data_IF_108412501713
#
_entry.id   IF_108412501713
#
_cell.length_a   1.000
_cell.length_b   1.000
_cell.length_c   1.000
_cell.angle_alpha   90.00
_cell.angle_beta   90.00
_cell.angle_gamma   90.00
#
_symmetry.space_group_name_H-M   'P 1'
#
loop_
_entity.id
_entity.type
_entity.pdbx_description
1 polymer ?
#
# COMPACT_ATOMS: atom_id res chain seq x y z
N UNK A 1 -4.17 -65.31 11.76
CA UNK A 1 -4.15 -63.74 12.18
C UNK A 1 -3.89 -62.74 11.31
N UNK A 2 -3.55 -63.19 9.88
CA UNK A 2 -2.74 -61.69 9.25
C UNK A 2 -3.40 -60.43 8.37
N UNK A 3 -4.89 -60.92 9.20
CA UNK A 3 -5.72 -60.13 8.25
C UNK A 3 -6.08 -58.52 9.49
N UNK A 4 -5.92 -58.25 10.13
CA UNK A 4 -6.20 -57.61 11.21
C UNK A 4 -5.13 -56.49 11.13
N UNK A 5 -4.10 -56.84 11.04
CA UNK A 5 -2.61 -56.27 10.84
C UNK A 5 -2.93 -54.93 9.59
N UNK A 6 -3.51 -55.78 8.36
CA UNK A 6 -3.32 -54.69 6.86
C UNK A 6 -4.31 -53.92 7.41
N UNK A 7 -5.55 -53.98 8.34
CA UNK A 7 -6.85 -53.06 8.27
C UNK A 7 -6.23 -52.27 9.57
N UNK A 8 -5.50 -52.32 10.06
CA UNK A 8 -5.07 -51.22 11.56
C UNK A 8 -3.84 -50.30 10.76
N UNK A 9 -2.90 -50.78 10.04
CA UNK A 9 -2.54 -49.68 9.61
C UNK A 9 -3.07 -48.93 8.18
N UNK A 10 -4.51 -49.40 7.80
CA UNK A 10 -5.07 -48.43 7.04
C UNK A 10 -5.78 -47.81 7.38
N UNK A 11 -6.27 -47.64 8.52
CA UNK A 11 -6.33 -46.50 9.56
C UNK A 11 -5.28 -45.44 10.16
N UNK A 12 -4.63 -46.02 10.57
CA UNK A 12 -3.25 -45.00 11.13
C UNK A 12 -2.73 -44.32 9.42
N UNK A 13 -2.46 -44.62 8.63
CA UNK A 13 -2.25 -44.13 7.60
C UNK A 13 -3.36 -42.65 7.19
N UNK A 14 -4.69 -43.05 7.61
CA UNK A 14 -5.95 -42.57 7.27
C UNK A 14 -6.18 -41.27 8.05
N UNK A 15 -5.43 -41.46 9.24
CA UNK A 15 -5.51 -41.04 10.52
C UNK A 15 -4.33 -40.23 10.45
N UNK A 16 -2.99 -40.38 9.70
CA UNK A 16 -1.64 -39.41 9.61
C UNK A 16 -2.00 -38.08 8.27
N UNK A 17 -2.98 -38.51 7.78
CA UNK A 17 -3.11 -38.09 6.53
C UNK A 17 -4.41 -36.89 6.74
N UNK A 18 -5.17 -36.87 7.97
CA UNK A 18 -5.88 -36.24 8.44
C UNK A 18 -5.68 -35.30 8.95
N UNK A 19 -4.58 -35.77 10.01
CA UNK A 19 -4.32 -34.28 11.09
C UNK A 19 -2.71 -33.84 10.01
N UNK A 20 -1.98 -34.07 9.25
CA UNK A 20 -1.56 -33.76 7.97
C UNK A 20 -2.40 -32.80 7.54
N UNK A 21 -3.45 -32.82 6.90
CA UNK A 21 -4.74 -31.58 6.25
C UNK A 21 -4.94 -30.62 7.51
N UNK A 22 -5.07 -31.36 8.50
CA UNK A 22 -5.37 -29.87 9.39
C UNK A 22 -4.40 -28.75 9.81
N UNK A 23 -2.51 -30.08 9.91
CA UNK A 23 -1.75 -28.71 10.13
C UNK A 23 -1.75 -28.51 9.01
N UNK A 24 -1.85 -28.93 7.92
CA UNK A 24 -1.32 -28.16 6.59
C UNK A 24 -2.80 -27.03 6.43
N UNK A 25 -3.73 -26.76 6.59
CA UNK A 25 -4.63 -26.01 6.46
C UNK A 25 -4.50 -25.08 7.98
N UNK A 26 -4.06 -25.43 9.09
CA UNK A 26 -3.62 -24.25 10.12
C UNK A 26 -2.70 -23.53 9.29
N UNK A 27 -1.32 -24.26 9.14
CA UNK A 27 -0.38 -23.21 8.38
C UNK A 27 -0.88 -22.38 7.54
N UNK A 28 -1.53 -23.17 6.46
CA UNK A 28 -2.29 -22.20 5.36
C UNK A 28 -2.72 -20.95 5.26
N UNK A 29 -3.50 -21.07 6.32
CA UNK A 29 -4.30 -19.73 7.27
C UNK A 29 -3.66 -19.11 8.05
N UNK A 30 -2.66 -19.69 8.76
CA UNK A 30 -1.31 -18.61 8.89
C UNK A 30 -0.72 -17.99 8.25
N UNK A 31 0.05 -18.72 6.90
CA UNK A 31 0.41 -17.95 5.71
C UNK A 31 -0.56 -16.61 5.31
N UNK A 32 -1.64 -17.50 4.97
CA UNK A 32 -2.54 -16.32 4.45
C UNK A 32 -2.87 -15.26 5.22
N UNK A 33 -2.95 -15.32 6.24
CA UNK A 33 -2.86 -13.76 7.58
C UNK A 33 -1.89 -13.07 7.55
N UNK A 34 -0.41 -14.35 7.37
CA UNK A 34 0.96 -13.39 7.64
C UNK A 34 1.68 -12.67 5.84
N UNK A 35 0.58 -12.63 4.87
CA UNK A 35 0.97 -12.83 3.69
C UNK A 35 -0.33 -11.27 3.06
N UNK A 36 -1.62 -11.48 3.79
CA UNK A 36 -2.12 -10.21 4.16
C UNK A 36 -1.66 -9.16 5.17
N UNK A 37 -1.17 -9.94 6.09
CA UNK A 37 -0.19 -8.21 6.68
C UNK A 37 0.68 -8.01 6.44
N UNK A 38 1.59 -8.13 5.20
CA UNK A 38 3.09 -7.66 4.48
C UNK A 38 2.65 -7.20 3.43
N UNK A 39 1.04 -6.81 3.31
CA UNK A 39 0.72 -5.63 1.90
C UNK A 39 0.78 -4.57 2.95
N UNK A 40 0.78 -4.64 3.85
CA UNK A 40 1.08 -3.31 4.23
C UNK A 40 2.08 -2.82 4.60
N UNK A 41 2.73 -1.75 3.84
CA UNK A 41 4.15 -1.21 4.11
C UNK A 41 4.36 -0.05 5.44
N UNK A 42 5.12 -1.06 6.20
CA UNK A 42 5.15 0.10 7.96
C UNK A 42 5.57 1.41 7.90
N UNK A 43 5.08 2.52 6.44
CA UNK A 43 5.61 4.04 6.28
C UNK A 43 4.27 4.35 5.67
N UNK A 44 3.78 5.65 5.88
CA UNK A 44 3.49 6.46 5.05
C UNK A 44 1.74 5.91 4.66
N UNK A 45 0.69 5.49 5.51
CA UNK A 45 -0.74 5.62 5.25
C UNK A 45 -0.80 7.54 5.34
N UNK A 46 -2.16 7.88 4.50
CA UNK A 46 -2.28 9.11 4.53
C UNK A 46 -2.68 9.81 5.85
N UNK A 47 -3.20 9.01 7.01
CA UNK A 47 -4.24 9.23 8.53
C UNK A 47 -2.58 9.43 8.60
N UNK A 48 -1.22 9.11 8.77
CA UNK A 48 -0.47 9.87 9.45
C UNK A 48 0.19 10.92 9.19
N UNK A 49 0.32 11.27 7.67
CA UNK A 49 0.48 12.92 7.36
C UNK A 49 -0.94 13.57 7.71
N UNK A 50 -1.76 12.96 8.02
CA UNK A 50 -2.85 13.78 8.98
C UNK A 50 -2.86 14.38 10.27
N UNK A 51 -2.26 13.14 11.29
CA UNK A 51 -2.17 13.45 12.09
C UNK A 51 -0.65 14.30 12.38
N UNK A 52 0.30 13.84 11.52
CA UNK A 52 1.43 15.04 11.86
C UNK A 52 0.96 16.08 11.47
N UNK A 53 0.01 16.62 10.81
CA UNK A 53 -0.40 17.56 10.53
C UNK A 53 0.52 18.69 9.22
N UNK A 54 1.43 17.41 8.42
CA UNK A 54 1.77 17.29 7.44
C UNK A 54 1.49 18.60 6.14
N UNK A 55 2.05 19.13 5.34
CA UNK A 55 1.41 19.38 3.93
C UNK A 55 1.62 18.52 2.88
N UNK A 56 0.30 18.44 1.88
CA UNK A 56 0.39 17.48 1.26
C UNK A 56 0.41 18.26 -0.18
N UNK A 57 0.86 18.01 -1.20
CA UNK A 57 1.32 18.87 -2.21
C UNK A 57 0.17 17.57 -3.69
N UNK A 58 -0.46 18.70 -4.79
CA UNK A 58 -1.44 17.62 -5.55
C UNK A 58 -1.21 18.58 -6.75
N UNK A 59 -1.32 17.84 -8.06
CA UNK A 59 -1.66 18.71 -9.46
C UNK A 59 -3.22 19.21 -9.55
N UNK A 60 -2.72 20.50 -9.73
CA UNK A 60 -4.18 21.47 -9.18
C UNK A 60 -4.97 20.88 -10.61
N UNK A 61 -4.97 20.25 -11.73
CA UNK A 61 -5.34 19.95 -12.96
C UNK A 61 -6.29 18.86 -12.52
N UNK A 62 -5.70 18.05 -11.10
CA UNK A 62 -6.76 17.05 -11.10
C UNK A 62 -7.18 16.43 -10.48
N UNK A 63 -8.44 15.71 -10.30
CA UNK A 63 -9.45 15.32 -9.12
C UNK A 63 -8.75 15.07 -8.16
N UNK A 64 -7.27 14.26 -8.12
CA UNK A 64 -6.68 13.95 -6.72
C UNK A 64 -7.24 15.20 -5.35
N UNK A 65 -7.14 16.42 -6.12
CA UNK A 65 -7.91 17.59 -4.55
C UNK A 65 -9.03 17.01 -4.27
N UNK A 66 -10.27 16.95 -4.71
CA UNK A 66 -11.20 16.49 -3.88
C UNK A 66 -10.77 15.07 -3.68
N UNK A 67 -10.13 13.88 -4.29
CA UNK A 67 -10.11 12.77 -3.19
C UNK A 67 -9.33 13.09 -2.10
N UNK A 68 -8.47 13.67 -2.10
CA UNK A 68 -7.47 14.27 -0.59
C UNK A 68 -8.48 14.80 0.22
N UNK A 69 -9.71 15.40 0.08
CA UNK A 69 -11.14 15.83 0.71
C UNK A 69 -11.64 14.97 1.21
N UNK A 70 -12.20 14.28 0.30
CA UNK A 70 -12.80 12.94 0.61
C UNK A 70 -12.03 11.96 1.75
N UNK A 71 -10.70 11.55 1.72
CA UNK A 71 -10.13 11.15 2.40
C UNK A 71 -9.96 12.14 3.37
N UNK A 72 -10.65 13.14 3.99
CA UNK A 72 -10.26 13.82 5.46
C UNK A 72 -8.83 14.75 5.63
N UNK A 73 -8.43 14.95 4.59
CA UNK A 73 -6.92 15.64 3.95
C UNK A 73 -7.80 16.87 5.05
N UNK A 74 -7.36 18.08 5.69
CA UNK A 74 -8.14 19.48 5.63
C UNK A 74 -7.61 20.32 4.68
N UNK A 75 -8.32 21.08 3.99
CA UNK A 75 -8.19 21.77 2.76
C UNK A 75 -6.83 22.89 3.20
N UNK A 76 -6.57 23.21 4.33
CA UNK A 76 -5.60 24.48 4.78
C UNK A 76 -3.95 23.19 4.36
N UNK A 77 -4.12 21.98 4.53
CA UNK A 77 -2.88 21.01 4.42
C UNK A 77 -2.66 20.67 3.13
N UNK A 78 -3.46 20.86 2.19
CA UNK A 78 -3.87 20.70 0.89
C UNK A 78 -3.00 21.72 -0.31
N UNK A 79 -1.77 21.35 -0.87
CA UNK A 79 -1.27 22.34 -1.84
C UNK A 79 -1.23 22.45 -3.78
N UNK A 80 -2.24 23.20 -4.08
CA UNK A 80 -1.90 22.75 -5.64
C UNK A 80 -0.65 23.16 -5.90
N UNK A 81 -0.64 22.64 -7.08
CA UNK A 81 1.17 22.86 -7.60
C UNK A 81 0.54 22.62 -9.40
N UNK A 82 1.21 22.97 -10.13
CA UNK A 82 0.60 23.12 -11.87
C UNK A 82 2.16 22.72 -12.57
N UNK A 83 3.35 22.78 -11.56
CA UNK A 83 4.56 23.04 -13.11
C UNK A 83 4.86 21.62 -12.53
N UNK A 84 5.61 20.82 -13.07
CA UNK A 84 6.24 20.09 -12.09
C UNK A 84 7.70 20.46 -11.38
N UNK A 85 7.97 21.29 -11.69
CA UNK A 85 9.64 22.12 -10.93
C UNK A 85 9.34 22.52 -9.58
N UNK A 86 7.74 23.17 -9.47
CA UNK A 86 7.67 23.40 -8.16
C UNK A 86 7.26 21.98 -7.34
N UNK A 87 7.36 20.55 -7.75
CA UNK A 87 7.23 19.76 -6.84
C UNK A 87 8.54 19.50 -6.03
N UNK A 88 9.72 19.25 -6.90
CA UNK A 88 10.90 19.77 -6.46
C UNK A 88 11.69 20.58 -5.17
N UNK A 89 10.77 21.78 -5.62
CA UNK A 89 10.94 23.51 -5.09
C UNK A 89 10.30 22.79 -3.56
N UNK A 90 9.41 22.28 -3.34
CA UNK A 90 8.12 21.73 -2.52
C UNK A 90 8.84 20.59 -2.02
N UNK A 91 9.69 19.71 -2.36
CA UNK A 91 10.07 18.56 -1.35
C UNK A 91 11.01 19.13 -0.97
N UNK A 92 11.90 19.78 -1.43
CA UNK A 92 12.88 20.47 -0.64
C UNK A 92 13.25 21.63 0.52
N UNK A 93 12.46 22.01 0.58
CA UNK A 93 11.48 22.94 1.55
C UNK A 93 10.92 22.04 2.66
N UNK A 94 10.17 20.82 2.50
CA UNK A 94 9.91 19.86 2.95
C UNK A 94 8.83 20.67 4.12
N UNK A 95 7.93 19.45 4.39
CA UNK A 95 6.84 19.85 5.21
C UNK A 95 6.92 21.29 6.53
N UNK A 96 8.20 21.06 6.82
CA UNK A 96 7.98 22.08 8.00
C UNK A 96 8.39 23.34 7.56
N UNK A 97 9.46 23.88 6.54
CA UNK A 97 9.32 25.02 6.25
C UNK A 97 8.63 25.65 4.87
N UNK A 98 7.28 25.13 4.90
CA UNK A 98 6.53 25.14 4.21
C UNK A 98 6.38 24.72 2.59
N UNK A 99 6.91 24.25 2.59
CA UNK A 99 7.10 22.92 1.49
C UNK A 99 6.21 22.01 1.57
N UNK A 100 6.52 20.26 0.98
CA UNK A 100 5.55 19.32 1.65
C UNK A 100 6.11 18.25 1.81
N UNK A 101 5.60 17.23 2.77
CA UNK A 101 5.91 16.09 3.07
C UNK A 101 5.98 14.90 1.78
N UNK A 102 4.63 15.00 1.00
CA UNK A 102 4.03 13.91 0.01
C UNK A 102 3.44 14.63 -1.31
N UNK A 103 3.31 14.22 -2.24
CA UNK A 103 2.40 14.82 -3.39
C UNK A 103 1.92 13.84 -3.74
N UNK A 104 0.54 13.84 -4.08
CA UNK A 104 -0.72 12.94 -4.55
C UNK A 104 -0.49 13.25 -6.10
N UNK A 105 -0.27 12.36 -7.25
CA UNK A 105 -1.02 12.68 -8.63
C UNK A 105 -1.18 11.42 -9.27
N UNK A 106 -1.16 11.31 -10.36
CA UNK A 106 -2.05 10.22 -11.29
C UNK A 106 -0.61 9.21 -11.51
N UNK A 107 -0.91 7.82 -11.55
CA UNK A 107 0.22 6.97 -11.65
C UNK A 107 1.41 6.96 -12.79
N UNK A 108 0.80 7.45 -13.85
CA UNK A 108 1.85 7.26 -15.14
C UNK A 108 2.56 8.97 -15.08
N UNK A 109 1.99 10.32 -14.37
CA UNK A 109 2.80 11.09 -13.83
C UNK A 109 4.46 10.44 -13.25
N UNK A 110 3.84 9.96 -11.92
CA UNK A 110 4.70 9.32 -10.95
C UNK A 110 5.46 8.50 -11.76
N UNK A 111 5.46 7.75 -12.44
CA UNK A 111 6.33 7.25 -13.36
C UNK A 111 7.11 8.22 -13.96
N UNK A 112 6.78 8.89 -14.97
CA UNK A 112 7.69 10.02 -15.66
C UNK A 112 8.49 10.72 -14.44
N UNK A 113 8.48 10.90 -13.75
CA UNK A 113 8.92 11.75 -12.34
C UNK A 113 9.97 11.20 -11.83
N UNK A 114 9.38 9.86 -11.55
CA UNK A 114 11.10 8.65 -11.15
C UNK A 114 11.84 8.18 -11.76
N UNK A 115 10.86 8.43 -13.08
CA UNK A 115 12.34 8.18 -14.40
C UNK A 115 13.18 9.32 -14.50
N UNK A 116 12.94 10.54 -13.76
CA UNK A 116 14.00 11.49 -13.90
C UNK A 116 15.00 11.63 -12.49
N UNK A 117 14.35 11.25 -11.51
CA UNK A 117 14.57 12.34 -9.95
C UNK A 117 14.61 10.39 -9.41
N UNK A 118 14.80 9.20 -9.84
CA UNK A 118 14.29 7.72 -8.98
C UNK A 118 15.49 8.04 -7.91
N UNK A 119 16.28 8.58 -7.86
CA UNK A 119 17.96 8.08 -6.82
C UNK A 119 17.39 9.44 -5.50
N UNK A 120 16.40 10.42 -5.78
CA UNK A 120 16.13 11.13 -4.77
C UNK A 120 14.81 10.91 -4.14
N UNK A 121 13.85 10.26 -4.93
CA UNK A 121 12.40 10.22 -4.42
C UNK A 121 11.89 8.67 -4.60
N UNK A 122 10.91 8.27 -4.10
CA UNK A 122 10.08 7.01 -4.45
C UNK A 122 8.09 7.12 -3.93
N UNK A 123 7.57 6.08 -4.88
CA UNK A 123 6.65 6.09 -4.08
C UNK A 123 6.52 5.60 -2.65
N UNK A 124 5.66 5.99 -2.17
CA UNK A 124 5.37 5.37 -0.64
C UNK A 124 3.80 5.17 -0.12
N UNK A 125 3.19 4.18 0.54
CA UNK A 125 2.01 4.31 0.39
C UNK A 125 0.99 3.34 -0.56
N UNK A 126 -0.17 3.16 -0.18
CA UNK A 126 -1.29 2.30 -1.25
C UNK A 126 -1.68 3.25 -2.58
N UNK A 127 -1.67 2.62 -3.45
CA UNK A 127 -2.28 3.58 -4.55
C UNK A 127 -3.69 3.51 -4.53
N UNK A 128 -4.50 4.58 -4.80
CA UNK A 128 -6.05 4.74 -4.47
C UNK A 128 -6.16 4.77 -6.17
N UNK A 129 -7.25 3.21 -6.30
CA UNK A 129 -7.74 2.94 -7.52
C UNK A 129 -9.13 3.62 -7.72
N UNK A 130 -8.84 5.14 -8.67
CA UNK A 130 -10.12 5.50 -8.80
C UNK A 130 -10.62 5.39 -10.12
N UNK A 131 -11.46 5.43 -10.87
CA UNK A 131 -11.88 5.00 -12.38
C UNK A 131 -10.85 5.94 -13.45
N UNK A 132 -10.28 5.24 -13.88
CA UNK A 132 -8.99 5.81 -14.62
C UNK A 132 -9.50 6.24 -16.18
N UNK A 133 -8.27 6.83 -16.59
CA UNK A 133 -8.78 6.67 -18.62
C UNK A 133 -8.78 5.57 -19.05
N UNK A 134 -9.98 5.36 -19.02
CA UNK A 134 -9.33 3.81 -20.28
C UNK A 134 -9.23 4.55 -21.82
N UNK A 135 -8.96 4.26 -22.59
CA UNK A 135 -8.47 4.43 -23.75
C UNK A 135 -8.73 2.72 -24.14
#
# INVERSE_FOLDING_TARGET
QRLAGNLSRLVIVVWVFVVLILTTSYTASLTSMLTVQQLQPSVTDIQTLIRNGDYIGYRNSSFVGQLLRRLGVPASKIRPYTKPEDFLEAFSKGSRHGGVAAIFDEIPYNRMFLGQHGDEYTTVGPTYKTGGLAF
#
